data_IF_863190268964
#
_entry.id   IF_863190268964
#
_cell.length_a   1.000
_cell.length_b   1.000
_cell.length_c   1.000
_cell.angle_alpha   90.00
_cell.angle_beta   90.00
_cell.angle_gamma   90.00
#
_symmetry.space_group_name_H-M   'P 1'
#
loop_
_entity.id
_entity.type
_entity.pdbx_description
1 polymer ?
#
# COMPACT_ATOMS: atom_id res chain seq x y z
N UNK A 1 14.23 -28.51 -30.61
CA UNK A 1 13.26 -27.85 -30.33
C UNK A 1 12.22 -28.46 -29.58
N UNK A 2 11.55 -29.56 -29.87
CA UNK A 2 10.17 -30.43 -28.87
C UNK A 2 10.99 -31.21 -27.84
N UNK A 3 11.97 -31.70 -27.92
CA UNK A 3 12.18 -32.22 -26.63
C UNK A 3 13.06 -31.18 -25.84
N UNK A 4 13.44 -29.90 -25.52
CA UNK A 4 13.60 -29.66 -24.47
C UNK A 4 12.39 -28.77 -24.39
N UNK A 5 11.32 -28.95 -25.05
CA UNK A 5 10.19 -28.52 -24.51
C UNK A 5 9.05 -29.22 -23.48
N UNK A 6 9.20 -30.47 -23.70
CA UNK A 6 8.30 -31.68 -23.19
C UNK A 6 9.60 -31.70 -21.89
N UNK A 7 11.32 -31.74 -22.19
CA UNK A 7 11.49 -31.46 -20.76
C UNK A 7 11.58 -30.46 -19.65
N UNK A 8 11.10 -29.57 -20.16
CA UNK A 8 10.70 -28.02 -19.60
C UNK A 8 9.27 -28.31 -18.94
N UNK A 9 8.66 -28.76 -19.94
CA UNK A 9 6.95 -29.27 -19.17
C UNK A 9 7.06 -30.20 -18.34
N UNK A 10 8.13 -31.52 -18.36
CA UNK A 10 8.07 -32.25 -17.11
C UNK A 10 8.71 -31.65 -15.86
N UNK A 11 9.53 -31.16 -15.78
CA UNK A 11 10.12 -30.07 -15.22
C UNK A 11 9.06 -28.93 -14.73
N UNK A 12 8.56 -28.68 -14.89
CA UNK A 12 7.55 -27.76 -14.57
C UNK A 12 6.31 -28.73 -13.68
N UNK A 13 5.93 -29.91 -14.09
CA UNK A 13 5.09 -30.94 -13.35
C UNK A 13 5.56 -31.53 -12.12
N UNK A 14 6.79 -31.77 -12.16
CA UNK A 14 7.69 -32.14 -11.10
C UNK A 14 7.54 -31.16 -9.87
N UNK A 15 7.97 -29.97 -10.35
CA UNK A 15 7.75 -28.90 -9.35
C UNK A 15 6.69 -28.64 -8.72
N UNK A 16 5.53 -28.66 -9.36
CA UNK A 16 4.42 -28.62 -9.13
C UNK A 16 4.16 -29.38 -8.14
N UNK A 17 4.20 -31.08 -8.57
CA UNK A 17 4.37 -32.11 -7.49
C UNK A 17 4.94 -32.21 -6.37
N UNK A 18 6.18 -31.61 -6.33
CA UNK A 18 6.74 -31.69 -5.01
C UNK A 18 6.67 -30.30 -4.08
N UNK A 19 6.41 -28.96 -4.90
CA UNK A 19 5.36 -28.03 -3.98
C UNK A 19 3.74 -28.84 -3.54
N UNK A 20 3.28 -29.35 -4.31
CA UNK A 20 2.34 -29.80 -3.50
C UNK A 20 2.00 -30.69 -2.52
N UNK A 21 2.89 -31.69 -2.36
CA UNK A 21 3.64 -33.04 -1.44
C UNK A 21 4.16 -32.18 -0.31
N UNK A 22 4.94 -30.70 -0.63
CA UNK A 22 5.45 -29.81 0.30
C UNK A 22 4.44 -29.02 1.30
N UNK A 23 3.27 -28.78 0.86
CA UNK A 23 2.05 -27.93 0.95
C UNK A 23 1.60 -28.92 1.88
N UNK A 24 0.99 -30.28 1.62
CA UNK A 24 0.46 -31.34 2.36
C UNK A 24 1.56 -31.81 3.63
N UNK A 25 2.66 -31.82 3.29
CA UNK A 25 3.37 -32.20 4.67
C UNK A 25 3.57 -30.98 5.46
N UNK A 26 3.55 -29.78 5.40
CA UNK A 26 3.75 -28.64 5.72
C UNK A 26 2.57 -28.78 6.39
N UNK A 27 1.22 -28.67 6.54
CA UNK A 27 0.03 -28.66 6.75
C UNK A 27 0.09 -29.62 7.72
N UNK A 28 0.32 -30.84 7.49
CA UNK A 28 -0.09 -32.68 7.72
C UNK A 28 1.02 -32.10 9.21
N UNK A 29 1.93 -31.63 9.38
CA UNK A 29 3.09 -30.95 10.07
C UNK A 29 2.38 -29.99 11.33
N UNK A 30 2.21 -28.83 10.80
CA UNK A 30 1.08 -27.98 11.25
C UNK A 30 0.03 -28.05 12.50
N UNK A 31 -0.90 -29.41 11.55
CA UNK A 31 -2.30 -29.91 12.14
C UNK A 31 -1.60 -30.79 13.01
N UNK A 32 -0.79 -31.61 12.77
CA UNK A 32 -0.32 -32.99 13.64
C UNK A 32 0.80 -32.23 15.17
N UNK A 33 0.73 -31.29 14.58
CA UNK A 33 1.90 -30.47 15.96
C UNK A 33 0.68 -29.77 16.54
N UNK A 34 -0.58 -29.35 16.30
CA UNK A 34 -1.84 -29.08 17.22
C UNK A 34 -2.34 -30.26 17.84
N UNK A 35 -2.18 -31.34 17.35
CA UNK A 35 -3.08 -32.34 17.43
C UNK A 35 -1.87 -33.56 18.21
N UNK A 36 -0.28 -33.63 18.24
CA UNK A 36 0.11 -33.99 18.92
C UNK A 36 -0.02 -34.15 20.31
N UNK A 37 -0.21 -32.73 20.92
CA UNK A 37 -0.75 -32.68 22.69
C UNK A 37 -2.10 -32.90 22.67
N UNK A 38 -2.87 -33.51 22.22
CA UNK A 38 -3.96 -34.11 22.44
C UNK A 38 -3.61 -35.07 23.09
N UNK A 39 -3.10 -36.09 22.47
CA UNK A 39 -2.72 -37.66 22.92
C UNK A 39 -1.74 -37.48 23.76
N UNK A 40 -0.79 -36.43 24.14
CA UNK A 40 0.26 -36.98 25.64
C UNK A 40 -0.27 -36.19 26.75
N UNK A 41 -0.86 -37.38 27.50
CA UNK A 41 -1.00 -37.01 28.70
C UNK A 41 -0.03 -36.85 29.44
N UNK A 42 0.14 -35.25 29.33
CA UNK A 42 1.89 -34.79 30.16
C UNK A 42 1.26 -34.80 31.53
N UNK A 43 2.01 -35.59 32.11
CA UNK A 43 2.39 -35.47 33.77
C UNK A 43 3.07 -34.17 34.03
N UNK A 44 3.34 -33.32 33.29
CA UNK A 44 4.04 -31.84 33.51
C UNK A 44 3.01 -30.55 33.15
N UNK A 45 3.00 -29.87 34.11
CA UNK A 45 2.43 -27.96 33.94
C UNK A 45 3.38 -27.37 33.39
N UNK A 46 4.46 -28.06 32.74
CA UNK A 46 4.94 -27.30 31.82
C UNK A 46 5.43 -27.84 30.02
N UNK A 47 4.70 -26.99 29.25
CA UNK A 47 4.89 -27.79 28.10
C UNK A 47 6.58 -27.28 27.50
N UNK A 48 7.08 -28.35 28.07
CA UNK A 48 8.96 -28.59 27.88
C UNK A 48 8.76 -29.13 26.43
N UNK A 49 9.36 -28.64 25.20
CA UNK A 49 9.99 -28.68 24.01
C UNK A 49 10.21 -27.82 23.40
N UNK A 50 10.31 -26.49 23.90
CA UNK A 50 10.04 -24.95 22.43
C UNK A 50 11.55 -24.75 21.94
N UNK A 51 12.81 -25.11 22.13
CA UNK A 51 13.80 -24.88 21.93
C UNK A 51 14.28 -25.79 20.22
N UNK A 52 13.70 -27.10 20.40
CA UNK A 52 13.93 -27.79 19.35
C UNK A 52 12.62 -27.56 18.27
N UNK A 53 11.70 -27.51 18.60
CA UNK A 53 10.53 -26.80 17.81
C UNK A 53 10.58 -25.49 16.96
N UNK A 54 11.36 -24.31 17.58
CA UNK A 54 11.72 -23.38 17.14
C UNK A 54 12.95 -23.68 16.10
N UNK A 55 13.70 -24.55 15.83
CA UNK A 55 14.67 -24.98 15.53
C UNK A 55 14.22 -25.61 13.70
N UNK A 56 12.93 -26.50 14.44
CA UNK A 56 12.36 -27.22 13.18
C UNK A 56 11.53 -26.20 12.02
N UNK A 57 10.81 -25.22 12.81
CA UNK A 57 10.03 -24.59 12.09
C UNK A 57 10.80 -23.25 11.24
N UNK A 58 11.90 -22.65 12.16
CA UNK A 58 13.02 -22.13 11.06
C UNK A 58 13.71 -23.03 10.34
N UNK A 59 14.13 -23.72 10.43
CA UNK A 59 14.03 -25.25 9.04
C UNK A 59 13.80 -25.24 7.64
N UNK A 60 12.35 -25.12 8.14
CA UNK A 60 11.24 -25.06 6.96
C UNK A 60 11.64 -23.60 6.51
N UNK A 61 11.79 -22.79 6.70
CA UNK A 61 11.98 -21.15 6.11
C UNK A 61 12.15 -21.12 5.04
N UNK A 62 13.39 -21.63 4.75
CA UNK A 62 14.05 -22.04 3.54
C UNK A 62 13.87 -22.64 2.48
N UNK A 63 12.35 -23.85 2.73
CA UNK A 63 12.00 -24.47 1.58
C UNK A 63 10.76 -23.58 1.48
N UNK A 64 9.80 -22.70 2.63
CA UNK A 64 9.02 -21.63 2.24
C UNK A 64 9.27 -20.67 1.36
N UNK A 65 10.71 -20.03 1.54
CA UNK A 65 11.29 -19.14 0.63
C UNK A 65 11.48 -19.89 -0.27
N UNK A 66 11.84 -21.02 -0.87
CA UNK A 66 11.97 -21.82 -2.15
C UNK A 66 10.68 -21.80 -2.78
N UNK A 67 9.45 -22.33 -2.08
CA UNK A 67 7.78 -22.37 -2.11
C UNK A 67 7.30 -21.15 -3.38
N UNK A 68 8.15 -20.05 -2.36
CA UNK A 68 7.47 -18.38 -2.95
C UNK A 68 8.16 -18.47 -3.90
N UNK A 69 9.53 -18.40 -4.03
CA UNK A 69 9.94 -18.09 -5.47
C UNK A 69 9.36 -19.30 -6.91
N UNK A 70 8.88 -19.96 -6.66
CA UNK A 70 8.95 -21.47 -7.61
C UNK A 70 7.27 -21.67 -7.82
N UNK A 71 6.45 -21.28 -6.86
CA UNK A 71 5.11 -21.66 -6.53
C UNK A 71 3.75 -21.15 -6.23
N UNK A 72 3.20 -20.12 -6.73
CA UNK A 72 3.11 -19.00 -5.78
C UNK A 72 1.51 -19.52 -5.63
N UNK A 73 1.14 -19.97 -6.30
CA UNK A 73 -0.93 -20.86 -6.23
C UNK A 73 -0.39 -21.65 -4.95
N UNK A 74 0.62 -22.49 -4.65
CA UNK A 74 1.11 -23.29 -3.38
C UNK A 74 1.28 -22.45 -2.30
N UNK A 75 1.97 -21.73 -1.93
CA UNK A 75 2.93 -20.88 -1.12
C UNK A 75 0.97 -20.24 -0.69
N UNK A 76 0.32 -19.66 -1.58
CA UNK A 76 -1.10 -19.36 -1.78
C UNK A 76 -2.06 -20.01 -0.66
N UNK A 77 -1.75 -21.30 -0.91
CA UNK A 77 -2.63 -21.90 -0.14
C UNK A 77 -2.16 -21.71 1.74
N UNK A 78 -0.78 -21.68 1.04
CA UNK A 78 -0.38 -21.77 3.00
C UNK A 78 -1.11 -20.31 3.77
N UNK A 79 -1.64 -19.76 3.32
CA UNK A 79 -2.30 -18.16 3.73
C UNK A 79 -3.37 -19.43 4.66
N UNK A 80 -4.26 -19.93 4.09
CA UNK A 80 -5.43 -20.61 4.64
C UNK A 80 -4.74 -21.53 5.82
N UNK A 81 -3.41 -21.80 6.02
CA UNK A 81 -3.39 -22.38 7.31
C UNK A 81 -3.14 -21.98 8.28
N UNK A 82 -2.81 -20.35 8.08
CA UNK A 82 -2.90 -19.76 10.04
C UNK A 82 -4.19 -19.16 9.86
N UNK A 83 -5.45 -19.22 9.42
CA UNK A 83 -7.22 -19.29 9.05
C UNK A 83 -7.31 -20.70 10.13
N UNK A 84 -7.43 -22.12 9.14
CA UNK A 84 -7.31 -22.89 10.17
C UNK A 84 -6.24 -23.36 11.67
N UNK A 85 -5.25 -23.09 11.56
CA UNK A 85 -4.91 -22.68 12.59
C UNK A 85 -5.33 -21.76 14.15
N UNK A 86 -5.67 -20.66 13.52
CA UNK A 86 -6.84 -20.14 14.40
C UNK A 86 -8.08 -20.64 14.78
N UNK A 87 -8.82 -21.30 13.96
CA UNK A 87 -9.81 -22.40 13.44
C UNK A 87 -10.37 -23.59 14.71
N UNK A 88 -9.17 -23.75 14.38
CA UNK A 88 -8.13 -25.48 15.50
C UNK A 88 -8.49 -24.56 16.85
N UNK A 89 -7.25 -23.49 17.23
CA UNK A 89 -7.47 -22.87 18.83
C UNK A 89 -8.83 -22.42 19.80
N UNK A 90 -9.43 -21.93 18.68
CA UNK A 90 -11.11 -21.68 19.35
C UNK A 90 -11.88 -22.45 20.29
N UNK A 91 -11.68 -24.02 19.77
CA UNK A 91 -12.00 -24.72 20.33
C UNK A 91 -11.70 -25.50 21.26
N UNK A 92 -10.26 -25.52 21.32
CA UNK A 92 -8.99 -25.78 22.28
C UNK A 92 -9.57 -25.01 23.90
N UNK A 93 -9.59 -23.82 22.87
CA UNK A 93 -9.50 -22.93 24.45
C UNK A 93 -10.81 -22.76 24.73
N UNK A 94 -11.69 -23.11 24.83
CA UNK A 94 -13.42 -23.22 24.84
C UNK A 94 -13.40 -24.16 25.88
N UNK A 95 -12.73 -25.33 25.49
CA UNK A 95 -12.80 -26.78 26.13
C UNK A 95 -12.08 -26.54 27.18
N UNK A 96 -10.79 -26.10 27.33
CA UNK A 96 -10.34 -25.97 28.59
C UNK A 96 -10.63 -24.55 29.72
N UNK A 97 -11.38 -23.80 29.27
CA UNK A 97 -11.39 -22.43 29.78
C UNK A 97 -13.18 -23.43 30.24
N UNK A 98 -13.86 -24.23 29.88
CA UNK A 98 -14.95 -24.41 30.07
C UNK A 98 -14.36 -25.70 31.45
N UNK A 99 -13.29 -26.65 31.08
CA UNK A 99 -13.22 -27.58 31.81
C UNK A 99 -12.54 -26.78 33.25
N UNK A 100 -11.86 -25.47 32.99
CA UNK A 100 -11.37 -25.27 34.52
C UNK A 100 -12.68 -24.33 35.38
N UNK A 101 -13.31 -24.16 34.50
CA UNK A 101 -14.72 -23.29 35.12
C UNK A 101 -15.60 -24.48 35.98
N UNK A 102 -15.54 -25.52 35.08
CA UNK A 102 -16.05 -26.68 36.01
C UNK A 102 -15.32 -27.29 37.20
N UNK A 103 -14.32 -27.29 36.70
CA UNK A 103 -13.10 -28.00 38.27
C UNK A 103 -13.07 -27.18 39.35
N UNK A 104 -13.10 -26.22 39.34
CA UNK A 104 -13.13 -24.91 40.24
C UNK A 104 -14.34 -24.91 40.76
N UNK A 105 -15.47 -25.06 40.24
CA UNK A 105 -16.68 -24.95 40.28
C UNK A 105 -17.18 -23.82 40.50
N UNK A 106 -16.61 -22.93 39.46
CA UNK A 106 -17.27 -21.31 38.91
C UNK A 106 -18.13 -21.24 38.07
N UNK A 107 -19.14 -22.45 38.11
CA UNK A 107 -20.54 -22.06 37.28
C UNK A 107 -20.94 -20.89 37.85
N UNK A 108 -22.05 -19.74 36.87
CA UNK A 108 -22.87 -19.67 37.01
C UNK A 108 -23.84 -20.29 37.81
N UNK A 109 -24.40 -20.22 39.04
CA UNK A 109 -25.81 -20.89 39.47
C UNK A 109 -26.97 -20.19 38.66
N UNK A 110 -27.04 -22.01 37.67
CA UNK A 110 -28.69 -21.85 36.99
C UNK A 110 -29.38 -21.74 38.30
N UNK A 111 -30.28 -21.16 38.69
CA UNK A 111 -31.23 -21.02 39.19
C UNK A 111 -32.31 -22.60 39.83
N UNK A 112 -31.67 -22.96 40.03
CA UNK A 112 -32.26 -24.23 40.57
C UNK A 112 -33.79 -23.91 41.48
N UNK A 113 -35.06 -23.95 40.77
CA UNK A 113 -36.45 -23.91 41.01
C UNK A 113 -36.38 -25.39 41.01
N UNK A 114 -36.12 -26.53 42.32
CA UNK A 114 -36.32 -27.62 42.94
C UNK A 114 -37.51 -27.47 43.95
N UNK A 115 -38.58 -27.87 43.31
CA UNK A 115 -39.84 -28.18 43.61
C UNK A 115 -39.79 -29.34 45.20
N UNK A 116 -40.58 -28.88 46.22
CA UNK A 116 -40.61 -29.64 47.33
C UNK A 116 -41.05 -31.11 46.99
N UNK A 117 -40.45 -31.68 48.10
CA UNK A 117 -40.72 -33.13 48.17
C UNK A 117 -40.44 -33.34 49.67
N UNK A 118 -41.48 -33.39 50.77
CA UNK A 118 -41.05 -33.69 51.89
C UNK A 118 -41.08 -34.88 52.46
N UNK A 119 -40.24 -35.24 53.50
CA UNK A 119 -39.91 -36.13 54.24
C UNK A 119 -40.32 -35.97 55.89
N UNK A 120 -40.99 -35.59 56.37
CA UNK A 120 -41.33 -35.98 58.04
C UNK A 120 -40.49 -36.92 58.86
N UNK A 121 -39.87 -36.42 59.94
CA UNK A 121 -40.25 -36.89 61.09
C UNK A 121 -39.87 -36.08 62.41
N UNK A 122 -40.65 -35.95 63.15
CA UNK A 122 -41.10 -35.79 64.58
C UNK A 122 -40.59 -35.90 65.51
N UNK A 123 -39.83 -34.77 66.35
CA UNK A 123 -40.11 -34.76 67.84
C UNK A 123 -39.32 -34.13 68.20
N UNK A 124 -39.73 -32.98 69.52
CA UNK A 124 -40.71 -32.92 70.48
C UNK A 124 -40.16 -31.56 71.45
N UNK A 125 -41.65 -30.54 71.30
CA UNK A 125 -41.43 -29.66 72.60
C UNK A 125 -40.14 -28.70 72.93
N UNK A 126 -39.90 -27.64 73.15
CA UNK A 126 -40.42 -26.12 74.34
C UNK A 126 -39.98 -24.70 73.64
N UNK A 127 -40.48 -24.40 74.01
CA UNK A 127 -40.66 -22.69 73.92
C UNK A 127 -38.78 -21.96 74.25
N UNK A 128 -38.44 -21.34 73.91
CA UNK A 128 -38.86 -19.97 74.19
C UNK A 128 -37.79 -19.15 73.38
N UNK A 129 -37.74 -17.81 73.20
CA UNK A 129 -36.79 -17.02 72.63
C UNK A 129 -36.07 -16.82 71.20
N UNK A 130 -36.60 -15.51 70.70
CA UNK A 130 -36.02 -14.77 69.99
C UNK A 130 -35.48 -14.87 68.40
N UNK A 131 -36.30 -13.84 67.53
CA UNK A 131 -35.83 -13.80 66.22
C UNK A 131 -34.46 -13.28 66.27
N UNK A 132 -33.23 -13.44 66.00
CA UNK A 132 -32.64 -12.86 65.01
C UNK A 132 -31.92 -13.45 63.71
N UNK A 133 -32.27 -13.04 62.74
CA UNK A 133 -32.14 -13.52 61.05
C UNK A 133 -30.95 -12.49 60.92
N UNK A 134 -29.49 -13.53 61.00
CA UNK A 134 -28.36 -13.56 60.67
C UNK A 134 -28.19 -13.18 59.01
N UNK A 135 -28.38 -11.58 58.72
CA UNK A 135 -28.42 -11.59 57.58
C UNK A 135 -26.50 -11.12 57.06
N UNK A 136 -25.79 -11.98 56.53
CA UNK A 136 -24.08 -11.93 56.86
C UNK A 136 -23.95 -13.04 56.41
N UNK A 137 -24.21 -13.74 54.76
CA UNK A 137 -23.95 -14.42 54.03
C UNK A 137 -23.48 -14.06 52.51
N UNK A 138 -24.07 -12.97 51.87
CA UNK A 138 -24.01 -12.66 50.76
C UNK A 138 -22.95 -12.04 50.08
N UNK A 139 -22.92 -10.71 50.98
CA UNK A 139 -21.55 -9.92 50.34
C UNK A 139 -20.10 -10.51 50.44
N UNK A 140 -19.85 -11.59 51.36
CA UNK A 140 -18.44 -12.44 51.50
C UNK A 140 -18.23 -13.44 49.94
N UNK A 141 -19.20 -14.04 50.00
CA UNK A 141 -19.25 -15.24 48.74
C UNK A 141 -18.66 -14.57 47.33
N UNK A 142 -19.35 -13.03 47.18
CA UNK A 142 -19.01 -12.70 46.29
C UNK A 142 -17.82 -12.08 45.57
N UNK A 143 -17.15 -11.42 46.73
CA UNK A 143 -15.98 -11.28 46.95
C UNK A 143 -14.84 -12.60 46.32
N UNK A 144 -15.07 -13.54 47.50
CA UNK A 144 -14.54 -14.76 46.86
C UNK A 144 -14.72 -15.18 46.08
N UNK A 145 -15.63 -15.25 45.38
CA UNK A 145 -16.07 -16.05 44.22
C UNK A 145 -15.57 -14.86 42.51
N UNK A 146 -15.17 -13.76 42.74
CA UNK A 146 -14.23 -12.48 42.16
C UNK A 146 -13.11 -13.06 42.36
N UNK A 147 -12.19 -13.02 43.62
CA UNK A 147 -10.86 -13.44 44.39
C UNK A 147 -10.33 -15.09 42.87
N UNK A 148 -11.39 -16.01 42.93
CA UNK A 148 -11.42 -17.39 42.55
C UNK A 148 -11.36 -17.15 40.72
N UNK A 149 -12.42 -16.05 40.15
CA UNK A 149 -12.51 -15.58 38.96
C UNK A 149 -10.82 -14.95 38.40
N UNK A 150 -10.48 -14.29 39.22
CA UNK A 150 -8.82 -13.84 38.45
C UNK A 150 -7.90 -14.34 38.96
N UNK A 151 -7.83 -15.76 40.18
CA UNK A 151 -6.64 -16.32 40.33
C UNK A 151 -7.27 -17.29 38.99
N UNK A 152 -7.81 -17.94 39.05
CA UNK A 152 -8.22 -18.94 37.57
C UNK A 152 -7.67 -18.15 36.29
N UNK A 153 -8.29 -16.78 36.14
CA UNK A 153 -7.90 -15.93 34.90
C UNK A 153 -5.87 -16.00 34.49
N UNK A 154 -5.34 -15.82 35.69
CA UNK A 154 -4.20 -16.04 35.93
C UNK A 154 -2.98 -17.34 35.51
N UNK A 155 -4.28 -18.27 36.31
CA UNK A 155 -4.07 -20.32 35.76
C UNK A 155 -3.67 -20.29 34.47
N UNK A 156 -5.11 -19.61 33.23
CA UNK A 156 -5.37 -20.20 32.09
C UNK A 156 -4.89 -19.23 31.41
N UNK A 157 -3.88 -17.81 31.86
CA UNK A 157 -2.76 -16.82 31.45
C UNK A 157 -1.53 -17.67 31.35
N UNK A 158 -1.27 -18.36 32.63
CA UNK A 158 -0.08 -19.25 32.75
C UNK A 158 -0.31 -20.55 31.76
N UNK A 159 -1.03 -21.43 31.67
CA UNK A 159 -1.40 -22.61 30.75
C UNK A 159 -1.36 -22.63 29.13
N UNK A 160 -1.98 -21.00 28.70
CA UNK A 160 -2.11 -20.57 27.36
C UNK A 160 -0.45 -19.62 27.09
N UNK A 161 0.26 -19.33 28.30
CA UNK A 161 1.25 -18.76 27.83
C UNK A 161 2.36 -19.64 26.85
N UNK A 162 2.34 -20.61 26.80
CA UNK A 162 3.37 -21.29 26.01
C UNK A 162 2.15 -21.63 24.65
N UNK A 163 0.84 -21.03 24.35
CA UNK A 163 0.49 -21.31 22.71
C UNK A 163 0.62 -19.49 22.30
N UNK A 164 0.79 -18.74 23.33
CA UNK A 164 1.72 -17.38 23.38
C UNK A 164 2.72 -17.44 22.18
N UNK A 165 3.81 -18.38 22.97
CA UNK A 165 4.97 -18.34 22.63
C UNK A 165 5.23 -18.70 21.09
N UNK A 166 4.31 -19.75 21.02
CA UNK A 166 3.98 -21.06 19.60
C UNK A 166 3.49 -20.02 18.72
N UNK A 167 2.31 -19.04 18.74
CA UNK A 167 1.55 -18.04 18.04
C UNK A 167 2.94 -17.31 17.08
N UNK A 168 4.35 -16.61 18.33
CA UNK A 168 4.64 -15.61 17.80
C UNK A 168 5.73 -16.66 17.62
N UNK A 169 6.31 -17.78 17.14
CA UNK A 169 7.35 -18.34 16.68
C UNK A 169 6.76 -18.60 14.97
N UNK A 170 5.12 -18.82 14.98
CA UNK A 170 4.73 -19.03 14.00
C UNK A 170 4.50 -17.74 12.91
N UNK A 171 4.80 -16.94 13.87
CA UNK A 171 4.24 -15.44 13.39
C UNK A 171 5.54 -14.98 12.66
N UNK A 172 6.53 -14.90 13.25
CA UNK A 172 8.11 -14.82 13.14
C UNK A 172 8.61 -15.55 11.92
N UNK A 173 8.17 -16.47 11.76
CA UNK A 173 8.43 -18.02 10.53
C UNK A 173 7.82 -17.09 9.38
N UNK A 174 6.31 -17.19 9.46
CA UNK A 174 5.89 -16.56 8.48
C UNK A 174 6.02 -14.93 7.63
N UNK A 175 6.15 -14.24 8.65
CA UNK A 175 7.48 -13.07 8.85
C UNK A 175 8.39 -13.35 7.52
N UNK A 176 9.47 -13.89 7.76
CA UNK A 176 10.42 -14.08 7.06
C UNK A 176 10.45 -15.07 5.78
N UNK A 177 9.21 -15.40 5.40
CA UNK A 177 8.71 -15.59 4.29
C UNK A 177 8.01 -14.63 3.51
N UNK A 178 7.07 -13.96 4.63
CA UNK A 178 6.63 -13.12 3.26
C UNK A 178 6.16 -12.39 4.64
N UNK A 179 6.43 -10.64 4.04
CA UNK A 179 5.50 -9.62 4.89
C UNK A 179 4.23 -9.70 4.67
N UNK A 180 3.53 -10.19 3.61
CA UNK A 180 1.59 -10.18 3.28
C UNK A 180 1.67 -11.26 4.62
N UNK A 181 2.08 -12.02 5.13
CA UNK A 181 1.55 -12.76 6.15
C UNK A 181 1.34 -12.18 7.19
N UNK A 182 2.59 -11.13 7.96
CA UNK A 182 2.15 -10.15 9.12
C UNK A 182 1.15 -9.34 8.87
N UNK A 183 0.43 -8.82 7.68
CA UNK A 183 -0.49 -8.05 7.16
C UNK A 183 -1.64 -8.78 7.63
N UNK A 184 -1.59 -10.04 6.82
CA UNK A 184 -2.76 -10.94 6.94
C UNK A 184 -3.06 -11.21 8.44
N UNK A 185 -1.86 -11.78 9.14
CA UNK A 185 -1.91 -11.83 10.64
C UNK A 185 -2.59 -10.95 11.61
N UNK A 186 -2.33 -9.79 11.06
CA UNK A 186 -2.53 -8.49 11.51
C UNK A 186 -4.36 -8.13 11.85
N UNK A 187 -4.74 -8.12 10.43
CA UNK A 187 -5.74 -8.03 10.31
C UNK A 187 -6.89 -9.11 10.44
N UNK A 188 -6.65 -10.63 10.51
CA UNK A 188 -7.03 -11.58 10.77
C UNK A 188 -7.49 -12.26 12.04
N UNK A 189 -5.96 -11.32 13.38
CA UNK A 189 -6.22 -11.47 14.91
C UNK A 189 -6.99 -10.79 15.29
N UNK A 190 -6.89 -9.47 14.99
CA UNK A 190 -7.93 -8.49 14.86
C UNK A 190 -9.59 -8.42 15.08
N UNK A 191 -9.98 -9.23 13.78
CA UNK A 191 -11.00 -9.66 12.98
C UNK A 191 -11.72 -10.31 14.08
N UNK A 192 -10.82 -11.29 14.55
CA UNK A 192 -11.41 -12.56 15.45
C UNK A 192 -11.07 -11.67 17.15
N UNK A 193 -10.43 -11.19 17.53
CA UNK A 193 -10.88 -10.75 18.43
C UNK A 193 -11.93 -10.02 18.92
N UNK A 194 -12.08 -9.15 18.02
CA UNK A 194 -13.44 -8.15 18.18
C UNK A 194 -14.88 -8.90 17.79
N UNK A 195 -14.79 -10.37 17.41
CA UNK A 195 -16.26 -11.57 17.41
C UNK A 195 -16.00 -12.09 18.68
N UNK A 196 -14.77 -12.01 19.52
CA UNK A 196 -14.98 -12.36 20.78
C UNK A 196 -14.94 -11.82 22.11
N UNK A 197 -15.39 -10.68 21.57
CA UNK A 197 -15.68 -9.59 22.20
C UNK A 197 -17.23 -10.06 23.09
N UNK A 198 -17.16 -10.90 24.25
CA UNK A 198 -18.73 -11.46 25.12
C UNK A 198 -18.42 -12.87 24.80
N UNK A 199 -17.27 -13.67 24.49
CA UNK A 199 -17.48 -15.27 24.54
C UNK A 199 -15.45 -15.65 24.98
N UNK A 200 -15.83 -15.99 26.44
CA UNK A 200 -14.00 -16.57 26.43
C UNK A 200 -13.05 -15.24 26.62
N UNK A 201 -12.39 -14.95 27.73
CA UNK A 201 -11.94 -14.29 28.16
C UNK A 201 -10.75 -14.04 27.89
N UNK A 202 -9.82 -15.42 27.65
CA UNK A 202 -8.66 -16.20 27.31
C UNK A 202 -8.34 -16.31 25.66
N UNK A 203 -9.56 -16.64 25.15
CA UNK A 203 -9.11 -16.91 23.55
C UNK A 203 -9.74 -15.00 23.13
N UNK A 204 -9.99 -13.93 23.70
CA UNK A 204 -9.70 -13.01 23.40
C UNK A 204 -8.31 -12.35 23.56
N UNK A 205 -7.82 -12.60 25.27
CA UNK A 205 -6.31 -12.20 24.82
C UNK A 205 -5.39 -12.44 24.02
N UNK A 206 -5.73 -13.98 23.70
CA UNK A 206 -4.88 -14.83 22.57
C UNK A 206 -4.74 -14.31 21.48
N UNK A 207 -5.80 -13.79 20.70
CA UNK A 207 -5.95 -13.16 19.85
C UNK A 207 -5.27 -11.61 19.68
N UNK A 208 -5.29 -10.70 21.23
CA UNK A 208 -4.81 -9.68 21.21
C UNK A 208 -3.25 -10.04 21.46
N UNK A 209 -2.73 -10.81 21.69
CA UNK A 209 -1.35 -11.04 21.91
C UNK A 209 -1.00 -11.31 20.81
N UNK A 210 -1.31 -12.01 19.93
CA UNK A 210 -1.11 -12.04 18.94
C UNK A 210 -1.48 -10.60 17.44
N UNK A 211 -2.03 -9.87 17.69
CA UNK A 211 -2.39 -8.89 16.98
C UNK A 211 -0.99 -7.60 17.20
N UNK A 212 -0.47 -7.47 18.28
CA UNK A 212 0.39 -6.68 19.17
C UNK A 212 1.62 -7.49 18.46
N UNK A 213 2.19 -8.68 18.32
CA UNK A 213 2.90 -9.15 17.49
C UNK A 213 2.86 -8.80 16.28
N UNK A 214 1.78 -9.14 15.30
CA UNK A 214 1.78 -9.22 14.04
C UNK A 214 2.18 -7.75 13.59
N UNK A 215 1.52 -6.68 14.47
CA UNK A 215 1.38 -5.50 14.64
C UNK A 215 2.89 -5.04 14.45
N UNK A 216 4.02 -5.52 15.72
CA UNK A 216 5.31 -5.18 16.10
C UNK A 216 6.15 -5.48 14.29
N UNK A 217 5.84 -6.83 13.91
CA UNK A 217 6.24 -7.38 12.59
C UNK A 217 5.97 -6.44 11.53
N UNK A 218 4.97 -6.47 11.45
CA UNK A 218 4.37 -4.92 10.15
C UNK A 218 5.33 -3.67 10.37
N UNK A 219 5.40 -3.11 11.47
CA UNK A 219 6.05 -1.80 11.75
C UNK A 219 7.26 -1.92 11.36
N UNK A 220 8.87 -2.83 11.79
CA UNK A 220 9.43 -3.63 11.69
C UNK A 220 9.59 -3.54 10.03
N UNK A 221 8.72 -4.33 9.03
CA UNK A 221 8.92 -4.69 7.77
C UNK A 221 8.45 -3.15 7.18
N UNK A 222 7.86 -1.89 7.44
CA UNK A 222 7.69 -0.65 7.37
C UNK A 222 9.29 0.20 7.42
N UNK A 223 9.41 -0.02 8.47
CA UNK A 223 10.78 0.33 8.82
C UNK A 223 11.94 0.05 7.83
N UNK A 224 12.27 -1.44 7.73
CA UNK A 224 13.03 -1.91 7.22
C UNK A 224 13.27 -1.85 5.18
N UNK A 225 11.49 -1.94 4.68
CA UNK A 225 11.51 -0.94 3.76
C UNK A 225 11.67 0.37 3.69
N UNK A 226 12.01 1.21 4.55
CA UNK A 226 11.86 2.64 4.49
C UNK A 226 13.31 2.94 4.22
N UNK A 227 13.87 2.23 5.38
CA UNK A 227 15.44 2.40 5.18
C UNK A 227 16.15 1.99 3.47
N UNK A 228 15.76 0.20 3.26
CA UNK A 228 16.17 0.58 1.80
C UNK A 228 15.88 1.46 0.69
N UNK A 229 14.91 2.33 1.22
CA UNK A 229 14.81 3.55 0.04
C UNK A 229 15.61 4.39 0.22
N UNK A 230 15.93 4.73 1.56
CA UNK A 230 16.94 5.61 1.74
C UNK A 230 18.31 5.63 1.23
N UNK A 231 18.63 3.95 1.50
CA UNK A 231 19.89 3.78 1.08
C UNK A 231 20.17 3.53 -0.40
N UNK A 232 18.88 3.85 -1.37
CA UNK A 232 18.49 3.40 -2.33
C UNK A 232 19.90 4.11 -3.35
N UNK A 233 20.75 4.30 -4.04
CA UNK A 233 21.46 4.67 -5.16
C UNK A 233 21.23 4.78 -6.82
N UNK A 234 20.81 5.85 -7.51
CA UNK A 234 20.61 5.16 -8.38
C UNK A 234 22.42 5.30 -9.62
N UNK A 235 22.04 4.65 -10.87
CA UNK A 235 23.30 4.17 -11.40
C UNK A 235 23.34 5.60 -12.28
N UNK A 236 24.79 5.52 -11.79
CA UNK A 236 25.04 7.51 -12.35
C UNK A 236 25.76 6.92 -13.64
N UNK A 237 25.72 5.78 -14.10
CA UNK A 237 26.22 5.42 -15.85
C UNK A 237 25.47 5.14 -16.80
N UNK A 238 24.14 5.42 -16.81
CA UNK A 238 23.11 5.39 -17.71
C UNK A 238 22.23 6.60 -17.30
N UNK A 239 21.43 6.61 -17.81
CA UNK A 239 19.71 7.68 -17.80
C UNK A 239 18.87 6.31 -16.46
N UNK A 240 18.32 7.37 -15.71
CA UNK A 240 17.62 6.82 -14.83
C UNK A 240 15.99 6.91 -15.19
N UNK A 241 15.35 6.06 -14.99
CA UNK A 241 13.44 6.35 -15.59
C UNK A 241 12.94 6.39 -13.70
N UNK A 242 11.82 5.77 -13.72
CA UNK A 242 11.40 5.40 -12.72
C UNK A 242 12.17 4.20 -11.58
N UNK A 243 12.51 4.81 -10.15
CA UNK A 243 13.68 4.48 -9.49
C UNK A 243 12.81 3.05 -8.84
N UNK A 244 13.85 2.06 -8.03
CA UNK A 244 13.55 0.79 -8.25
C UNK A 244 12.58 0.99 -6.68
N UNK A 245 13.05 2.01 -5.78
CA UNK A 245 11.81 1.89 -4.58
C UNK A 245 10.62 2.63 -4.82
N UNK A 246 10.04 3.07 -6.13
CA UNK A 246 8.84 3.53 -6.24
C UNK A 246 8.31 2.48 -7.02
N UNK A 247 8.97 1.04 -7.75
CA UNK A 247 8.51 -0.07 -8.11
C UNK A 247 8.01 -1.08 -6.88
N UNK A 248 9.06 -1.20 -5.86
CA UNK A 248 9.17 -1.81 -4.91
C UNK A 248 7.92 -1.53 -3.63
N UNK A 249 8.07 -0.15 -3.80
CA UNK A 249 6.23 0.26 -3.26
C UNK A 249 5.23 0.38 -3.88
N UNK A 250 4.90 0.41 -5.30
CA UNK A 250 4.18 -0.22 -5.51
C UNK A 250 3.40 -1.81 -5.47
N UNK A 251 4.71 -3.07 -5.43
CA UNK A 251 4.14 -4.09 -5.03
C UNK A 251 4.05 -4.12 -3.92
N UNK A 252 4.13 -2.94 -2.96
CA UNK A 252 3.73 -3.36 -1.56
C UNK A 252 2.34 -2.81 -1.32
N UNK A 253 1.72 -1.59 -2.10
CA UNK A 253 0.44 -1.16 -1.88
C UNK A 253 -0.49 -1.79 -2.60
N UNK A 254 -0.47 -2.23 -3.77
CA UNK A 254 -0.90 -3.79 -4.73
C UNK A 254 -1.30 -4.93 -3.89
N UNK A 255 -0.46 -5.42 -3.11
CA UNK A 255 -0.91 -6.12 -2.05
C UNK A 255 -1.38 -5.98 -1.07
N UNK A 256 -0.99 -5.04 -0.11
CA UNK A 256 -0.90 -4.50 1.23
C UNK A 256 -2.88 -4.27 1.04
N UNK A 257 -3.42 -2.85 0.34
CA UNK A 257 -4.84 -2.41 0.01
C UNK A 257 -5.79 -3.85 0.18
N UNK A 258 -5.66 -4.94 -0.51
CA UNK A 258 -6.80 -5.81 -0.43
C UNK A 258 -6.90 -6.45 0.98
N UNK A 259 -5.65 -6.94 1.30
CA UNK A 259 -6.00 -7.49 3.49
C UNK A 259 -6.08 -6.47 3.83
N UNK A 260 -5.98 -5.26 3.95
CA UNK A 260 -6.47 -4.07 4.89
C UNK A 260 -8.33 -4.34 4.19
N UNK A 261 -8.62 -4.15 3.72
CA UNK A 261 -10.21 -3.66 2.86
C UNK A 261 -10.68 -3.74 3.69
N UNK A 262 -11.89 -2.78 4.41
CA UNK A 262 -12.98 -2.89 5.36
C UNK A 262 -12.22 -3.30 6.56
N UNK A 263 -10.77 -3.46 7.04
CA UNK A 263 -10.85 -3.96 8.75
C UNK A 263 -10.37 -2.67 9.42
N UNK A 264 -10.55 -2.52 10.85
CA UNK A 264 -10.78 -1.87 11.43
C UNK A 264 -8.61 -1.64 11.97
N UNK A 265 -7.64 -2.45 11.35
CA UNK A 265 -6.38 -2.21 10.72
C UNK A 265 -6.06 -1.19 10.04
N UNK A 266 -7.01 -0.69 9.23
CA UNK A 266 -6.98 0.26 7.76
C UNK A 266 -5.97 1.71 8.36
N UNK A 267 -6.08 2.25 10.03
CA UNK A 267 -5.24 2.76 10.20
C UNK A 267 -3.81 2.69 10.21
N UNK A 268 -3.44 1.90 10.40
CA UNK A 268 -2.29 1.04 10.69
C UNK A 268 -1.35 1.22 9.16
N UNK A 269 -2.43 0.54 7.84
CA UNK A 269 -1.94 0.53 6.98
C UNK A 269 -1.53 2.23 6.26
N UNK A 270 -2.30 3.19 6.20
CA UNK A 270 -2.80 4.19 6.21
C UNK A 270 -1.35 5.45 6.91
N UNK A 271 -0.65 4.68 7.88
CA UNK A 271 0.01 5.65 8.68
C UNK A 271 1.51 4.94 7.61
N UNK A 272 1.62 3.68 7.42
CA UNK A 272 2.45 2.67 6.89
C UNK A 272 2.61 3.67 5.04
N UNK A 273 1.66 4.07 4.64
CA UNK A 273 1.27 4.53 3.12
C UNK A 273 2.17 5.93 3.71
N UNK A 274 1.72 6.96 4.63
CA UNK A 274 1.73 7.90 4.73
C UNK A 274 3.88 8.32 4.80
N UNK A 275 4.33 7.40 5.82
CA UNK A 275 5.84 7.24 6.25
C UNK A 275 6.39 7.08 4.93
N UNK A 276 6.49 5.98 3.88
CA UNK A 276 6.89 5.40 3.09
C UNK A 276 6.63 6.62 1.53
N UNK A 277 5.39 7.01 1.44
CA UNK A 277 5.25 8.21 0.27
C UNK A 277 6.40 9.55 0.61
N UNK A 278 6.70 9.78 2.13
CA UNK A 278 7.25 11.03 2.84
C UNK A 278 8.77 10.27 2.35
N UNK A 279 9.28 9.23 2.52
CA UNK A 279 10.52 8.88 2.16
C UNK A 279 10.66 8.61 0.96
N UNK A 280 9.83 8.51 0.44
CA UNK A 280 9.78 8.33 -1.51
C UNK A 280 10.14 9.72 -2.25
N UNK A 281 9.07 10.82 -1.72
CA UNK A 281 9.24 11.96 -2.01
C UNK A 281 10.86 12.61 -1.82
N UNK A 282 11.37 12.45 -0.73
CA UNK A 282 12.61 12.72 -0.15
C UNK A 282 13.89 12.00 -0.96
N UNK A 283 13.77 10.90 -1.49
CA UNK A 283 14.36 10.31 -2.14
C UNK A 283 14.34 10.64 -3.84
N UNK A 284 13.26 11.16 -4.16
CA UNK A 284 13.10 11.64 -5.47
C UNK A 284 13.79 12.34 -5.76
N UNK A 285 13.59 13.21 -4.98
CA UNK A 285 13.99 14.84 -4.93
C UNK A 285 15.94 14.61 -4.99
N UNK A 286 16.55 13.72 -4.02
CA UNK A 286 17.64 13.65 -3.51
C UNK A 286 18.18 13.28 -4.83
N UNK A 287 17.27 11.93 -5.40
CA UNK A 287 18.09 11.27 -6.82
C UNK A 287 18.29 12.63 -8.27
N UNK A 288 16.89 13.34 -7.92
CA UNK A 288 16.65 14.68 -8.91
C UNK A 288 18.28 15.23 -9.04
N UNK A 289 18.24 15.47 -7.72
CA UNK A 289 19.92 16.69 -7.64
C UNK A 289 21.27 15.98 -7.96
N UNK A 290 21.12 14.56 -7.77
CA UNK A 290 22.40 13.47 -7.60
C UNK A 290 22.96 13.17 -8.65
N UNK A 291 21.76 12.85 -9.63
CA UNK A 291 21.99 12.49 -11.28
C UNK A 291 22.38 13.36 -12.06
N UNK A 292 23.67 12.78 -12.56
CA UNK A 292 24.55 13.33 -13.68
C UNK A 292 24.16 13.12 -14.94
N UNK A 293 23.32 12.62 -15.25
CA UNK A 293 22.88 11.47 -16.85
C UNK A 293 21.45 12.18 -16.92
N UNK A 294 20.45 12.20 -16.17
CA UNK A 294 18.87 12.54 -16.59
C UNK A 294 18.77 13.72 -16.20
N UNK A 295 18.29 14.68 -16.34
CA UNK A 295 18.13 15.78 -16.23
C UNK A 295 17.19 15.80 -14.56
N UNK A 296 16.97 16.46 -13.56
CA UNK A 296 16.19 16.72 -12.59
C UNK A 296 14.53 16.82 -12.83
N UNK A 297 13.84 17.41 -13.33
CA UNK A 297 13.11 17.91 -13.82
C UNK A 297 12.52 16.52 -14.58
N UNK A 298 13.47 15.87 -15.42
CA UNK A 298 12.33 14.63 -16.02
C UNK A 298 12.89 13.26 -14.79
N UNK A 299 13.87 13.18 -13.89
CA UNK A 299 13.32 12.39 -12.74
C UNK A 299 11.83 12.80 -11.96
N UNK A 300 11.83 13.91 -11.53
CA UNK A 300 11.16 14.44 -10.71
C UNK A 300 9.45 14.14 -11.74
N UNK A 301 9.58 14.47 -12.99
CA UNK A 301 8.62 14.21 -13.92
C UNK A 301 8.17 12.89 -13.82
N UNK A 302 8.84 11.88 -14.14
CA UNK A 302 8.67 10.86 -14.05
C UNK A 302 8.26 9.95 -13.17
N UNK A 303 8.43 10.37 -11.76
CA UNK A 303 8.53 9.40 -10.11
C UNK A 303 7.73 10.19 -9.89
N UNK A 304 6.89 11.11 -9.98
CA UNK A 304 5.99 11.62 -9.44
C UNK A 304 4.58 11.66 -9.92
N UNK A 305 5.02 11.08 -11.59
CA UNK A 305 3.96 10.98 -12.03
C UNK A 305 3.54 9.46 -11.48
N UNK A 306 4.58 8.60 -11.97
CA UNK A 306 4.24 7.10 -11.15
C UNK A 306 3.85 7.17 -9.79
N UNK A 307 4.09 7.72 -9.01
CA UNK A 307 3.58 7.90 -7.38
C UNK A 307 2.09 8.09 -7.18
N UNK A 308 1.78 9.44 -7.76
CA UNK A 308 0.46 9.92 -8.22
C UNK A 308 -0.32 8.42 -8.70
N UNK A 309 -0.45 7.91 -9.65
CA UNK A 309 -0.72 6.63 -10.10
C UNK A 309 -0.95 5.64 -9.36
N UNK A 310 -0.07 5.50 -8.17
CA UNK A 310 -0.02 4.63 -7.57
C UNK A 310 -1.14 4.75 -5.95
N UNK A 311 -0.99 6.19 -5.80
CA UNK A 311 -1.41 6.50 -4.93
C UNK A 311 -3.20 6.70 -5.46
N UNK A 312 -3.28 7.12 -6.43
CA UNK A 312 -5.00 7.19 -6.82
C UNK A 312 -5.17 6.38 -7.08
N UNK A 313 -4.87 4.78 -7.13
CA UNK A 313 -5.65 3.41 -7.49
C UNK A 313 -5.53 3.30 -5.71
N UNK A 314 -5.16 3.64 -4.59
CA UNK A 314 -5.92 3.29 -2.96
C UNK A 314 -6.72 4.19 -2.40
N UNK A 315 -7.50 3.11 -2.09
CA UNK A 315 -9.00 3.59 -1.90
C UNK A 315 -9.03 4.17 -0.31
N UNK A 316 -7.50 4.97 -0.14
CA UNK A 316 -8.05 5.50 1.47
C UNK A 316 -8.03 6.86 1.48
N UNK A 317 -9.15 7.68 2.56
CA UNK A 317 -9.30 9.08 2.25
C UNK A 317 -7.92 9.63 3.15
N UNK A 318 -7.64 9.31 3.95
CA UNK A 318 -5.97 9.46 4.97
C UNK A 318 -5.38 10.22 3.56
N UNK A 319 -5.12 9.39 2.11
CA UNK A 319 -4.18 9.60 1.37
C UNK A 319 -4.14 10.81 0.25
N UNK A 320 -5.72 11.71 0.95
CA UNK A 320 -6.45 12.97 0.05
C UNK A 320 -5.07 13.83 0.05
N UNK A 321 -4.65 14.30 0.94
CA UNK A 321 -3.64 14.68 0.87
C UNK A 321 -2.05 15.07 0.34
N UNK A 322 -1.64 13.68 0.33
CA UNK A 322 -0.58 13.21 -0.60
C UNK A 322 -0.86 13.00 -2.09
N UNK A 323 -2.09 12.59 -1.79
CA UNK A 323 -2.15 12.73 -3.14
C UNK A 323 -2.52 14.15 -4.30
N UNK A 324 -3.11 15.34 -3.84
CA UNK A 324 -2.87 16.51 -3.73
C UNK A 324 -1.00 17.10 -4.19
N UNK A 325 -0.46 16.40 -2.91
CA UNK A 325 0.87 17.20 -3.18
C UNK A 325 1.86 16.54 -4.05
N UNK A 326 1.37 15.43 -4.62
CA UNK A 326 2.20 14.48 -5.64
C UNK A 326 1.47 14.83 -7.03
N UNK A 327 0.14 15.22 -7.29
CA UNK A 327 -0.43 15.93 -8.17
C UNK A 327 -0.02 17.57 -8.78
N UNK A 328 0.16 18.30 -7.36
CA UNK A 328 0.93 19.39 -7.67
C UNK A 328 2.13 19.28 -7.59
N UNK A 329 3.15 18.65 -7.15
CA UNK A 329 4.30 18.33 -7.67
C UNK A 329 4.72 17.54 -9.19
N UNK A 330 3.89 16.70 -9.28
CA UNK A 330 3.71 16.31 -10.83
C UNK A 330 3.65 17.60 -11.87
N UNK A 331 2.05 18.50 -11.77
CA UNK A 331 2.03 19.34 -12.72
C UNK A 331 3.36 20.44 -12.68
N UNK A 332 3.89 20.61 -11.65
CA UNK A 332 5.08 21.72 -11.46
C UNK A 332 6.40 21.07 -12.31
N UNK A 333 6.28 19.38 -12.41
CA UNK A 333 7.57 19.32 -12.65
C UNK A 333 7.60 18.76 -14.74
N UNK A 334 5.88 18.90 -14.43
CA UNK A 334 6.20 18.55 -16.37
C UNK A 334 5.63 19.94 -17.18
N UNK A 335 5.22 21.06 -16.35
CA UNK A 335 5.58 22.24 -16.41
C UNK A 335 6.96 23.17 -16.94
N UNK A 336 7.88 22.76 -15.92
CA UNK A 336 9.23 23.03 -15.55
C UNK A 336 9.99 22.30 -17.14
N UNK A 337 9.90 20.78 -16.55
CA UNK A 337 9.89 19.70 -18.19
C UNK A 337 9.29 20.26 -19.57
N UNK A 338 8.34 20.68 -19.30
CA UNK A 338 8.21 21.46 -21.29
C UNK A 338 8.60 22.64 -21.45
N UNK A 339 9.02 23.47 -20.04
CA UNK A 339 9.89 25.02 -20.51
C UNK A 339 11.43 24.62 -20.63
N UNK A 340 11.76 23.35 -20.60
CA UNK A 340 13.37 23.14 -20.61
C UNK A 340 13.64 22.73 -22.22
N UNK A 341 12.42 21.81 -22.25
CA UNK A 341 12.80 20.43 -23.68
C UNK A 341 11.45 21.04 -24.73
N UNK A 342 10.34 21.87 -24.51
CA UNK A 342 9.94 22.36 -25.70
C UNK A 342 10.58 22.91 -26.85
N UNK A 343 11.40 24.08 -26.24
CA UNK A 343 12.19 24.44 -26.68
C UNK A 343 11.09 26.46 -27.11
N UNK A 344 11.60 26.97 -28.12
CA UNK A 344 10.15 27.75 -29.09
C UNK A 344 10.17 27.71 -30.50
N UNK A 345 9.06 26.91 -30.62
CA UNK A 345 8.49 26.25 -31.65
C UNK A 345 8.39 27.42 -32.85
N UNK A 346 7.62 28.51 -32.56
CA UNK A 346 7.47 29.88 -33.16
C UNK A 346 8.71 31.16 -32.86
N UNK A 347 9.88 30.37 -32.65
CA UNK A 347 11.32 31.39 -31.80
C UNK A 347 11.14 33.04 -32.47
N UNK A 348 10.87 33.23 -33.77
CA UNK A 348 11.60 34.49 -34.28
C UNK A 348 10.27 35.41 -33.97
N UNK A 349 9.28 34.65 -34.84
CA UNK A 349 8.12 35.20 -33.85
C UNK A 349 7.79 35.60 -32.18
N UNK A 350 8.38 34.73 -31.40
CA UNK A 350 8.67 35.05 -30.09
C UNK A 350 9.21 36.23 -29.73
N UNK A 351 10.33 36.48 -30.11
CA UNK A 351 11.50 37.32 -30.06
C UNK A 351 10.34 38.96 -30.07
N UNK A 352 10.27 39.09 -31.62
CA UNK A 352 9.15 39.90 -32.02
C UNK A 352 7.99 40.52 -31.14
N UNK A 353 7.81 39.37 -31.02
CA UNK A 353 6.35 39.69 -29.84
C UNK A 353 6.84 39.93 -28.46
N UNK A 354 7.78 39.47 -27.72
CA UNK A 354 8.59 39.59 -26.79
C UNK A 354 8.89 41.13 -26.80
N UNK A 355 9.83 41.46 -27.58
CA UNK A 355 9.83 43.11 -27.82
C UNK A 355 8.59 44.18 -28.16
N UNK A 356 7.59 43.56 -28.64
CA UNK A 356 6.48 44.55 -29.07
C UNK A 356 6.00 44.73 -27.54
N UNK A 357 5.41 43.67 -26.52
CA UNK A 357 5.35 43.49 -25.41
C UNK A 357 6.16 44.64 -24.58
N UNK A 358 7.43 44.26 -24.96
CA UNK A 358 8.45 45.24 -23.77
C UNK A 358 8.35 47.11 -24.08
N UNK A 359 8.00 47.10 -25.57
CA UNK A 359 7.59 48.59 -26.34
C UNK A 359 6.31 48.92 -25.19
N UNK A 360 5.03 48.40 -25.47
CA UNK A 360 4.10 48.34 -24.65
C UNK A 360 4.09 48.98 -22.99
N UNK A 361 4.88 47.91 -22.52
CA UNK A 361 5.40 47.74 -21.24
C UNK A 361 5.73 49.03 -20.92
N UNK A 362 6.96 49.61 -22.01
CA UNK A 362 7.38 51.01 -21.79
C UNK A 362 6.57 52.01 -22.19
N UNK A 363 5.27 52.04 -22.26
CA UNK A 363 4.03 53.28 -22.98
C UNK A 363 4.13 53.77 -24.05
N UNK A 364 5.09 53.07 -25.33
CA UNK A 364 4.47 53.14 -26.72
C UNK A 364 3.38 52.87 -26.35
N UNK A 365 2.41 53.37 -27.54
CA UNK A 365 1.27 52.86 -27.27
C UNK A 365 0.97 52.44 -28.74
N UNK A 366 -0.16 51.29 -28.84
CA UNK A 366 -0.53 49.92 -29.57
C UNK A 366 -0.47 50.24 -31.10
N UNK A 367 -1.02 51.73 -30.96
CA UNK A 367 -0.79 52.65 -32.69
C UNK A 367 0.56 53.12 -33.10
N UNK A 368 1.41 52.78 -31.89
CA UNK A 368 2.94 53.21 -32.12
C UNK A 368 3.77 52.30 -32.37
N UNK A 369 3.49 51.22 -32.01
CA UNK A 369 4.19 50.00 -32.49
C UNK A 369 4.48 49.54 -33.63
N UNK A 370 4.07 49.69 -34.80
CA UNK A 370 3.70 49.48 -36.57
C UNK A 370 4.75 50.48 -36.49
N UNK A 371 4.96 51.71 -36.15
CA UNK A 371 5.89 52.68 -37.07
C UNK A 371 7.14 52.36 -36.75
N UNK A 372 7.66 51.70 -35.50
CA UNK A 372 8.74 51.18 -35.00
C UNK A 372 9.53 50.51 -36.06
N UNK A 373 10.40 50.50 -36.72
CA UNK A 373 11.25 50.21 -37.73
C UNK A 373 10.98 48.64 -37.50
N UNK A 374 11.93 48.46 -36.58
CA UNK A 374 11.90 46.90 -35.93
C UNK A 374 10.66 45.97 -35.75
N UNK A 375 9.93 46.66 -35.32
CA UNK A 375 8.46 45.76 -35.39
C UNK A 375 7.70 46.05 -36.00
N UNK A 376 8.06 46.74 -37.77
CA UNK A 376 6.82 47.14 -38.77
C UNK A 376 6.16 46.18 -39.15
N UNK A 377 4.78 46.64 -39.61
CA UNK A 377 3.97 46.11 -40.43
C UNK A 377 5.03 44.97 -41.90
N UNK A 378 5.67 45.34 -42.20
CA UNK A 378 6.73 44.73 -42.97
C UNK A 378 7.88 43.86 -42.64
N UNK A 379 8.38 43.83 -41.87
CA UNK A 379 8.90 42.53 -40.84
C UNK A 379 7.92 42.15 -40.31
N UNK A 380 7.09 42.18 -39.60
CA UNK A 380 6.13 40.82 -39.16
C UNK A 380 5.70 40.42 -40.20
N UNK A 381 5.46 40.60 -41.41
CA UNK A 381 4.45 40.08 -42.56
C UNK A 381 5.77 39.45 -43.34
N UNK A 382 7.61 39.63 -43.16
CA UNK A 382 8.21 38.86 -43.37
C UNK A 382 8.63 37.40 -42.47
N UNK A 383 8.71 37.95 -40.98
CA UNK A 383 8.34 36.91 -40.43
C UNK A 383 7.12 35.84 -40.13
N UNK A 384 6.19 36.07 -40.40
CA UNK A 384 5.53 35.48 -40.73
C UNK A 384 5.06 34.11 -41.69
N UNK A 385 5.95 34.92 -42.41
CA UNK A 385 6.30 33.71 -43.97
C UNK A 385 7.17 32.61 -43.54
N UNK A 386 8.12 32.95 -42.77
CA UNK A 386 9.10 31.75 -42.10
C UNK A 386 8.19 30.71 -41.58
N UNK A 387 7.12 30.59 -41.39
CA UNK A 387 6.26 29.86 -40.56
C UNK A 387 5.25 29.24 -41.25
N UNK A 388 5.55 28.21 -42.19
CA UNK A 388 4.39 27.91 -43.49
C UNK A 388 3.93 26.70 -42.48
N UNK A 389 2.57 26.39 -42.68
CA UNK A 389 2.13 24.93 -41.75
C UNK A 389 3.02 24.08 -41.61
N UNK A 390 3.06 23.41 -43.18
CA UNK A 390 3.55 22.22 -43.47
C UNK A 390 5.28 21.94 -42.95
N UNK A 391 5.99 22.89 -42.50
CA UNK A 391 7.04 22.97 -41.91
C UNK A 391 7.21 23.26 -40.26
N UNK A 392 6.28 24.03 -39.52
CA UNK A 392 5.21 24.12 -38.00
C UNK A 392 5.17 22.25 -37.62
N UNK A 393 4.32 21.80 -38.67
CA UNK A 393 3.79 20.41 -38.71
C UNK A 393 4.67 19.58 -37.96
N UNK A 394 5.88 19.11 -39.41
CA UNK A 394 7.14 19.01 -38.85
C UNK A 394 8.31 19.03 -38.14
N UNK A 395 8.46 20.54 -37.86
CA UNK A 395 8.83 20.52 -36.47
C UNK A 395 8.11 19.80 -35.28
N UNK A 396 7.14 19.96 -35.35
CA UNK A 396 6.23 19.31 -33.89
C UNK A 396 6.54 17.71 -34.46
N UNK A 397 6.67 17.01 -35.22
CA UNK A 397 7.06 15.43 -35.80
C UNK A 397 8.19 15.81 -34.96
N UNK A 398 9.24 16.44 -35.23
CA UNK A 398 10.61 16.25 -34.55
C UNK A 398 10.76 16.66 -33.42
N UNK A 399 9.92 17.03 -32.56
CA UNK A 399 9.71 17.54 -31.14
C UNK A 399 9.24 16.36 -30.55
N UNK A 400 8.07 16.22 -30.77
CA UNK A 400 7.44 14.51 -30.31
C UNK A 400 8.51 13.16 -30.75
N UNK A 401 9.05 13.42 -31.48
CA UNK A 401 10.58 12.14 -31.40
C UNK A 401 11.09 12.11 -30.20
N UNK A 402 11.45 13.72 -30.06
CA UNK A 402 12.95 14.06 -28.76
C UNK A 402 12.11 13.42 -27.35
N UNK A 403 11.12 14.02 -27.77
CA UNK A 403 10.60 13.79 -25.88
C UNK A 403 10.64 12.14 -25.63
N UNK A 404 9.61 11.50 -27.01
CA UNK A 404 9.57 10.25 -27.03
C UNK A 404 11.54 9.40 -26.93
N UNK A 405 11.88 10.19 -26.92
CA UNK A 405 13.55 9.83 -26.29
C UNK A 405 13.95 9.57 -25.18
N UNK A 406 13.42 10.48 -24.71
CA UNK A 406 13.70 11.44 -23.28
C UNK A 406 12.97 11.08 -22.37
N UNK A 407 11.58 10.26 -22.42
CA UNK A 407 10.94 9.45 -21.27
C UNK A 407 10.69 8.85 -21.65
N UNK A 408 10.81 7.61 -20.33
CA UNK A 408 10.78 6.18 -19.92
C UNK A 408 9.08 5.64 -20.63
N UNK A 409 9.39 4.32 -21.67
CA UNK A 409 8.12 3.94 -22.23
C UNK A 409 6.90 3.63 -21.31
N UNK A 410 7.02 3.56 -19.76
CA UNK A 410 6.02 3.29 -19.04
C UNK A 410 5.24 4.66 -19.35
N UNK A 411 3.81 3.92 -19.95
CA UNK A 411 2.73 4.42 -19.26
C UNK A 411 1.86 6.01 -19.70
N UNK A 412 0.67 6.59 -19.43
CA UNK A 412 0.43 8.17 -20.20
C UNK A 412 1.36 9.01 -19.76
N UNK A 413 2.24 9.13 -19.61
CA UNK A 413 3.04 10.76 -19.34
C UNK A 413 3.54 10.99 -20.59
N UNK A 414 3.78 10.45 -21.61
CA UNK A 414 3.91 10.78 -22.91
C UNK A 414 2.66 11.73 -23.56
N UNK A 415 1.44 11.39 -23.12
CA UNK A 415 0.53 12.25 -23.69
C UNK A 415 -0.04 13.30 -23.29
N UNK A 416 0.35 12.83 -21.65
CA UNK A 416 0.29 14.14 -20.43
C UNK A 416 1.15 15.20 -20.91
N UNK A 417 2.39 14.85 -21.15
CA UNK A 417 3.52 16.10 -21.72
C UNK A 417 2.97 16.54 -22.88
N UNK A 418 2.49 15.42 -24.13
CA UNK A 418 2.48 16.18 -25.55
C UNK A 418 1.23 16.81 -25.08
N UNK A 419 -0.14 16.83 -24.37
CA UNK A 419 -1.38 17.64 -24.04
C UNK A 419 -0.43 19.17 -23.39
N UNK A 420 0.33 18.67 -22.24
CA UNK A 420 0.97 19.95 -21.82
C UNK A 420 1.79 21.29 -22.96
N UNK A 421 2.61 20.91 -23.94
CA UNK A 421 3.27 21.30 -25.05
C UNK A 421 2.09 21.90 -25.83
N UNK A 422 0.82 21.23 -26.16
CA UNK A 422 -0.09 21.79 -27.18
C UNK A 422 -0.94 22.40 -26.28
N UNK A 423 -0.75 22.87 -25.21
CA UNK A 423 -1.78 23.86 -24.71
C UNK A 423 -0.99 25.42 -24.44
N UNK A 424 0.34 24.87 -24.65
CA UNK A 424 1.37 26.18 -24.25
C UNK A 424 2.10 26.65 -25.24
N UNK A 425 1.94 25.88 -26.46
CA UNK A 425 1.50 26.61 -28.10
C UNK A 425 0.27 27.47 -28.12
N UNK A 426 -0.82 26.55 -27.96
CA UNK A 426 -2.12 27.10 -28.21
C UNK A 426 -2.17 28.90 -27.32
N UNK A 427 -1.98 28.73 -26.73
CA UNK A 427 -1.73 29.80 -25.42
C UNK A 427 -0.71 30.61 -25.68
N UNK A 428 0.16 30.70 -26.94
CA UNK A 428 1.49 31.31 -27.48
C UNK A 428 0.71 32.08 -28.76
N UNK A 429 0.30 30.82 -29.43
CA UNK A 429 -0.58 31.59 -30.49
C UNK A 429 -1.49 32.79 -30.49
N UNK A 430 -2.51 32.50 -29.49
CA UNK A 430 -3.30 32.94 -29.12
C UNK A 430 -2.61 34.61 -28.82
N UNK A 431 -1.65 34.40 -27.71
CA UNK A 431 -1.61 35.96 -27.48
C UNK A 431 -0.25 36.49 -28.63
N UNK A 432 -0.30 35.82 -29.62
CA UNK A 432 0.70 36.46 -31.00
C UNK A 432 -0.81 37.08 -31.85
N UNK A 433 -1.89 36.48 -31.66
CA UNK A 433 -3.09 36.92 -32.69
C UNK A 433 -3.83 38.07 -31.85
N UNK A 434 -3.62 38.06 -30.49
CA UNK A 434 -4.41 39.33 -29.93
C UNK A 434 -3.61 40.50 -29.78
N UNK A 435 -1.84 40.37 -29.95
CA UNK A 435 -1.09 41.99 -30.22
C UNK A 435 -0.74 42.05 -31.57
N UNK A 436 -1.25 40.76 -32.44
CA UNK A 436 -1.28 40.98 -33.77
C UNK A 436 -2.90 42.36 -34.09
N UNK A 437 -4.09 41.77 -33.58
CA UNK A 437 -4.96 42.40 -33.36
C UNK A 437 -5.03 44.06 -32.88
N UNK A 438 -4.07 43.88 -32.00
CA UNK A 438 -4.32 45.44 -31.14
C UNK A 438 -2.90 46.51 -31.70
N UNK A 439 -2.06 45.86 -31.88
CA UNK A 439 -1.17 46.74 -32.78
C UNK A 439 -1.03 46.83 -34.08
N UNK A 440 -1.43 45.91 -35.07
CA UNK A 440 -1.57 46.25 -36.10
C UNK A 440 -3.14 46.07 -37.03
N UNK A 441 -3.80 47.06 -36.69
CA UNK A 441 -5.34 46.90 -36.52
C UNK A 441 -5.16 46.85 -38.85
N UNK A 442 -6.00 46.51 -39.44
CA UNK A 442 -6.45 46.57 -40.85
C UNK A 442 -4.92 46.35 -41.46
N UNK A 443 -4.13 45.50 -40.85
CA UNK A 443 -2.87 45.18 -41.62
C UNK A 443 -3.13 43.56 -42.64
N UNK A 444 -4.05 43.37 -42.74
CA UNK A 444 -4.39 41.77 -43.19
C UNK A 444 -3.54 40.85 -42.45
N UNK A 445 -2.75 40.73 -41.47
CA UNK A 445 -1.32 39.73 -41.15
C UNK A 445 -2.47 38.75 -40.04
N UNK A 446 -2.04 37.90 -40.42
CA UNK A 446 -2.46 35.91 -40.45
C UNK A 446 -1.11 35.45 -40.10
N UNK A 447 -1.21 34.29 -39.52
CA UNK A 447 -0.77 33.28 -39.63
C UNK A 447 -1.18 32.54 -40.72
N UNK A 448 -1.08 31.63 -41.19
CA UNK A 448 -1.03 30.68 -42.16
C UNK A 448 -2.31 29.23 -41.79
N UNK A 449 -1.84 29.21 -40.80
CA UNK A 449 -2.64 28.17 -39.86
C UNK A 449 -3.28 28.36 -38.72
N UNK A 450 -4.54 27.76 -38.41
CA UNK A 450 -5.49 28.51 -37.47
C UNK A 450 -5.29 27.65 -36.16
N UNK A 451 -5.81 27.97 -34.75
CA UNK A 451 -5.92 27.19 -33.55
C UNK A 451 -6.44 25.87 -34.09
N UNK A 452 -7.72 25.49 -34.75
CA UNK A 452 -8.14 24.37 -35.27
C UNK A 452 -7.05 23.72 -35.98
N UNK A 453 -6.12 24.11 -36.63
CA UNK A 453 -5.00 23.25 -37.48
C UNK A 453 -3.89 23.03 -36.51
N UNK A 454 -3.36 23.86 -35.42
CA UNK A 454 -2.68 23.41 -34.70
C UNK A 454 -3.18 22.30 -33.69
N UNK A 455 -4.37 22.33 -33.51
CA UNK A 455 -5.17 20.99 -32.86
C UNK A 455 -4.95 19.70 -33.43
N UNK A 456 -4.97 19.96 -34.87
CA UNK A 456 -4.93 18.91 -35.86
C UNK A 456 -3.77 18.35 -35.66
N UNK A 457 -2.69 19.14 -36.09
CA UNK A 457 -1.08 18.50 -36.06
C UNK A 457 -1.01 17.92 -34.81
N UNK A 458 -1.42 18.08 -33.29
CA UNK A 458 -1.19 17.58 -32.09
C UNK A 458 -1.73 16.11 -32.26
N UNK A 459 -3.11 16.40 -32.83
CA UNK A 459 -3.71 15.32 -32.65
C UNK A 459 -3.73 13.86 -33.87
N UNK A 460 -2.92 14.48 -35.14
CA UNK A 460 -2.22 13.74 -35.97
C UNK A 460 -0.89 13.22 -35.64
N UNK A 461 -0.15 13.72 -34.74
CA UNK A 461 0.85 13.29 -34.59
C UNK A 461 1.06 12.44 -33.58
N UNK A 462 -0.13 12.88 -32.35
CA UNK A 462 -0.50 12.08 -31.05
C UNK A 462 -1.02 10.72 -31.19
N UNK A 463 -1.91 10.47 -32.33
CA UNK A 463 -2.47 8.96 -32.80
C UNK A 463 -1.33 8.13 -33.62
N UNK A 464 -0.58 8.89 -34.45
CA UNK A 464 0.29 7.89 -35.16
C UNK A 464 1.39 6.81 -33.98
N UNK A 465 1.60 7.05 -33.11
CA UNK A 465 2.56 6.46 -31.93
C UNK A 465 1.89 5.71 -31.23
N UNK A 466 0.51 5.22 -31.46
CA UNK A 466 -0.06 4.02 -30.90
C UNK A 466 0.33 2.75 -31.82
N UNK A 467 1.72 1.93 -30.94
CA UNK A 467 1.85 0.64 -32.20
C UNK A 467 0.13 -0.67 -31.84
#
# INVERSE_FOLDING_TARGET
MAAVKDSTEGLIELKRSFASALVRHLNDIFINYANRRTTARSKSLAFSGHDENKRELLQFSQLMAWLKLNNREMFDELKGVFEKVLDALEPMVDSEETFCQAFFDLQPSVQQQTSTLTSSVMSTVSDDCTILSVDSGDSRQSLTRQEGKQELDELLKQIFSSAVSFLDALASACHSVSAEFSMQMLVRSADRSDRQSGRGRHLGYLYAQLCLRAKQRFDQFIDQMSAEFLEFRANKKSRCGVVAPVLSYEKFASRAGPVFRDSKRLPDLERAHEKLLETLVNLVERVAQEHGKTPPAVVLMENFHRLESIVRSQRMQRLDRMRRDLSDRHKQNRTEYVRNYMGRPLEKLSEFFDGVEQNLSRGVTPDEVGYLQQYSRAELKKIIRDYPAKDVKRNLEQLRKRVEKHLSEEGSLLTAVWHEMQQTLLAQYNQFNRLIAQCYPNANLALEFSDHDLLRFFNDIGSRSSP
#
